data_IF_337768947894
#
_entry.id   IF_337768947894
#
_cell.length_a   1.000
_cell.length_b   1.000
_cell.length_c   1.000
_cell.angle_alpha   90.00
_cell.angle_beta   90.00
_cell.angle_gamma   90.00
#
_symmetry.space_group_name_H-M   'P 1'
#
loop_
_entity.id
_entity.type
_entity.pdbx_description
1 polymer ?
#
# COMPACT_ATOMS: atom_id res chain seq x y z
N UNK A 1 48.95 -8.38 -0.24
CA UNK A 1 47.50 -9.27 -0.11
C UNK A 1 46.36 -8.55 0.25
N UNK A 2 46.51 -7.41 1.50
CA UNK A 2 45.14 -6.93 2.09
C UNK A 2 44.51 -5.89 1.15
N UNK A 3 45.37 -5.61 -0.04
CA UNK A 3 44.69 -4.84 -1.25
C UNK A 3 44.30 -5.08 -2.10
N UNK A 4 44.54 -6.47 -2.27
CA UNK A 4 43.54 -7.41 -3.30
C UNK A 4 42.39 -7.51 -2.37
N UNK A 5 42.09 -8.16 -1.53
CA UNK A 5 41.13 -8.48 -1.09
C UNK A 5 40.19 -7.38 -0.93
N UNK A 6 40.63 -5.75 -0.54
CA UNK A 6 39.61 -4.61 -0.18
C UNK A 6 38.98 -4.57 -1.92
N UNK A 7 39.81 -4.56 -2.78
CA UNK A 7 39.50 -4.41 -4.22
C UNK A 7 38.09 -5.45 -4.51
N UNK A 8 38.67 -6.72 -4.05
CA UNK A 8 37.92 -7.54 -4.56
C UNK A 8 36.27 -7.57 -4.00
N UNK A 9 36.77 -7.30 -2.70
CA UNK A 9 35.43 -7.01 -1.65
C UNK A 9 34.36 -5.67 -2.38
N UNK A 10 34.92 -4.34 -2.94
CA UNK A 10 34.35 -3.85 -3.31
C UNK A 10 34.08 -3.56 -4.89
N UNK A 11 34.32 -4.46 -5.57
CA UNK A 11 34.09 -5.39 -6.94
C UNK A 11 32.36 -6.10 -6.44
N UNK A 12 32.58 -7.19 -5.21
CA UNK A 12 31.23 -7.76 -5.18
C UNK A 12 29.89 -7.25 -5.06
N UNK A 13 30.46 -5.99 -3.63
CA UNK A 13 29.25 -4.88 -3.23
C UNK A 13 28.80 -4.16 -4.79
N UNK A 14 29.88 -3.66 -5.26
CA UNK A 14 29.56 -2.90 -6.59
C UNK A 14 28.24 -3.66 -7.25
N UNK A 15 28.62 -5.03 -7.65
CA UNK A 15 27.80 -5.95 -8.26
C UNK A 15 26.86 -6.55 -7.93
N UNK A 16 26.81 -6.09 -6.65
CA UNK A 16 25.30 -6.75 -6.10
C UNK A 16 24.71 -5.87 -5.63
N UNK A 17 24.78 -4.56 -5.38
CA UNK A 17 24.16 -3.44 -5.71
C UNK A 17 23.27 -2.95 -7.21
N UNK A 18 24.62 -3.41 -8.23
CA UNK A 18 23.84 -3.37 -9.85
C UNK A 18 22.91 -4.26 -9.87
N UNK A 19 23.26 -5.87 -9.21
CA UNK A 19 22.22 -6.28 -9.53
C UNK A 19 20.59 -6.24 -8.66
N UNK A 20 20.42 -5.71 -7.53
CA UNK A 20 19.37 -5.29 -6.85
C UNK A 20 19.42 -3.90 -7.78
N UNK A 21 19.64 -3.43 -7.57
CA UNK A 21 19.06 -1.85 -8.85
C UNK A 21 18.76 -2.53 -10.33
N UNK A 22 19.07 -3.53 -10.98
CA UNK A 22 18.55 -4.23 -12.38
C UNK A 22 17.51 -4.90 -11.64
N UNK A 23 17.56 -5.24 -11.03
CA UNK A 23 15.78 -6.32 -10.71
C UNK A 23 14.71 -5.35 -10.23
N UNK A 24 15.22 -4.05 -9.52
CA UNK A 24 14.06 -3.00 -8.99
C UNK A 24 13.52 -2.47 -10.25
N UNK A 25 14.74 -2.24 -11.28
CA UNK A 25 14.16 -1.74 -12.84
C UNK A 25 13.72 -2.95 -13.48
N UNK A 26 12.95 -3.93 -13.02
CA UNK A 26 13.07 -5.14 -14.31
C UNK A 26 11.11 -5.30 -13.74
N UNK A 27 10.61 -4.36 -13.09
CA UNK A 27 8.90 -4.10 -12.63
C UNK A 27 8.54 -3.67 -13.63
N UNK A 28 8.08 -4.47 -14.93
CA UNK A 28 6.75 -4.35 -15.96
C UNK A 28 6.90 -2.99 -16.70
N UNK A 29 7.99 -2.95 -17.71
CA UNK A 29 7.40 -2.35 -19.30
C UNK A 29 7.23 -3.97 -19.71
N UNK A 30 5.71 -4.57 -19.17
CA UNK A 30 4.70 -5.29 -20.31
C UNK A 30 4.55 -5.18 -21.88
N UNK A 31 5.15 -5.62 -22.96
CA UNK A 31 5.18 -5.35 -24.33
C UNK A 31 4.24 -5.66 -25.22
N UNK A 32 3.01 -4.78 -24.80
CA UNK A 32 1.87 -5.06 -25.57
C UNK A 32 0.97 -3.83 -25.23
N UNK A 33 1.95 -2.32 -25.07
CA UNK A 33 0.77 -1.42 -25.60
C UNK A 33 0.62 -1.62 -27.03
N UNK A 34 -0.58 -2.54 -27.76
CA UNK A 34 -1.47 -2.23 -28.73
C UNK A 34 -1.36 -0.83 -29.05
N UNK A 35 -0.56 -0.09 -30.25
CA UNK A 35 -1.01 0.99 -30.05
C UNK A 35 -3.02 0.95 -30.77
N UNK A 36 -3.74 1.45 -30.07
CA UNK A 36 -4.70 1.56 -29.52
C UNK A 36 -5.22 2.93 -30.03
N UNK A 37 -5.67 2.83 -31.44
CA UNK A 37 -6.04 3.59 -32.33
C UNK A 37 -7.62 4.10 -31.79
N UNK A 38 -7.94 6.04 -31.81
CA UNK A 38 -8.65 6.11 -31.01
C UNK A 38 -9.74 6.13 -31.84
N UNK A 39 -10.49 4.63 -31.91
CA UNK A 39 -11.60 4.23 -32.77
C UNK A 39 -12.66 3.48 -32.11
N UNK A 40 -14.03 4.31 -31.78
CA UNK A 40 -15.22 4.00 -31.06
C UNK A 40 -15.12 4.03 -29.24
N UNK A 41 -15.76 5.14 -29.31
CA UNK A 41 -16.49 5.49 -27.52
C UNK A 41 -17.78 4.51 -27.86
N UNK A 42 -17.51 3.32 -27.36
CA UNK A 42 -18.56 2.54 -27.47
C UNK A 42 -19.60 3.16 -26.48
N UNK A 43 -20.85 3.70 -27.43
CA UNK A 43 -21.85 4.03 -26.52
C UNK A 43 -22.42 2.44 -26.13
N UNK A 44 -22.21 2.77 -24.47
CA UNK A 44 -23.18 1.61 -24.30
C UNK A 44 -22.78 0.23 -23.16
N UNK A 45 -21.22 0.37 -22.98
CA UNK A 45 -20.49 -0.37 -22.02
C UNK A 45 -20.65 0.07 -20.55
N UNK A 46 -21.50 -0.63 -20.25
CA UNK A 46 -21.15 -0.07 -18.64
C UNK A 46 -19.65 -0.59 -18.25
N UNK A 47 -18.56 0.36 -17.71
CA UNK A 47 -17.40 0.04 -16.96
C UNK A 47 -17.51 -1.08 -15.91
N UNK A 48 -16.95 -1.79 -15.81
CA UNK A 48 -16.46 -2.77 -14.10
C UNK A 48 -16.36 -1.60 -13.71
N UNK A 49 -16.88 -1.48 -11.83
CA UNK A 49 -16.80 -0.66 -11.31
C UNK A 49 -15.63 -1.73 -10.39
N UNK A 50 -14.56 -1.06 -9.91
CA UNK A 50 -13.34 -1.84 -9.03
C UNK A 50 -12.93 -1.24 -7.60
N UNK A 51 -12.82 -2.07 -6.61
CA UNK A 51 -12.22 -1.57 -5.22
C UNK A 51 -11.00 -1.51 -5.34
N UNK A 52 -10.12 -0.46 -5.18
CA UNK A 52 -8.53 -0.04 -4.86
C UNK A 52 -9.16 -0.35 -3.62
N UNK A 53 -7.93 -1.37 -2.50
CA UNK A 53 -8.10 -2.00 -1.84
C UNK A 53 -6.93 -1.28 -0.76
N UNK A 54 -6.39 -0.14 0.04
CA UNK A 54 -5.10 -0.07 1.13
C UNK A 54 -5.38 -0.98 1.88
N UNK A 55 -4.06 -1.58 1.47
CA UNK A 55 -3.79 -2.97 2.70
C UNK A 55 -2.99 -2.20 3.97
N UNK A 56 -3.71 -2.89 5.07
CA UNK A 56 -2.73 -2.94 6.23
C UNK A 56 -2.58 -1.75 6.52
N UNK A 57 -4.07 -0.65 6.94
CA UNK A 57 -4.03 0.65 7.08
C UNK A 57 -4.75 0.69 8.48
N UNK A 58 -3.80 0.25 9.85
CA UNK A 58 -4.14 0.27 11.24
C UNK A 58 -3.62 1.63 11.85
N UNK A 59 -3.65 2.87 11.45
CA UNK A 59 -3.62 4.05 11.76
C UNK A 59 -4.12 5.27 10.98
N UNK A 60 -4.66 6.41 12.17
CA UNK A 60 -5.32 7.13 11.38
C UNK A 60 -4.60 8.59 10.47
N UNK A 61 -3.34 8.14 10.46
CA UNK A 61 -2.59 8.90 9.23
C UNK A 61 -2.24 7.75 7.94
N UNK A 62 -2.49 6.86 8.35
CA UNK A 62 -2.30 5.81 7.44
C UNK A 62 -3.97 5.65 6.86
N UNK A 63 -5.10 6.06 6.99
CA UNK A 63 -6.34 5.75 6.62
C UNK A 63 -6.31 7.69 5.45
N UNK A 64 -5.38 8.57 6.13
CA UNK A 64 -5.64 9.80 5.42
C UNK A 64 -4.84 9.74 4.29
N UNK A 65 -3.34 8.96 4.07
CA UNK A 65 -2.35 8.58 3.39
C UNK A 65 -3.44 7.87 2.22
N UNK A 66 -3.66 6.74 2.35
CA UNK A 66 -4.33 5.53 1.54
C UNK A 66 -5.70 6.19 0.66
N UNK A 67 -6.28 7.29 1.34
CA UNK A 67 -7.72 7.63 0.72
C UNK A 67 -6.83 8.71 -0.53
N UNK A 68 -5.87 9.44 0.42
CA UNK A 68 -5.42 10.89 -0.68
C UNK A 68 -4.73 10.18 -1.88
N UNK A 69 -4.21 9.31 -2.26
CA UNK A 69 -3.70 8.62 -2.64
C UNK A 69 -4.00 7.64 -3.92
N UNK A 70 -6.00 7.82 -3.79
CA UNK A 70 -6.50 7.21 -4.19
C UNK A 70 -7.53 5.76 -4.20
N UNK A 71 -7.03 5.50 -3.23
CA UNK A 71 -7.75 3.66 -2.29
C UNK A 71 -9.07 4.70 -2.05
N UNK A 72 -10.41 3.45 -2.99
CA UNK A 72 -11.87 4.04 -2.19
C UNK A 72 -12.57 2.95 -1.36
N UNK A 73 -11.46 1.94 -1.02
CA UNK A 73 -12.01 1.39 0.43
C UNK A 73 -10.27 0.75 0.78
N UNK A 74 -10.70 0.51 2.42
CA UNK A 74 -9.09 0.25 3.34
C UNK A 74 -9.55 -0.80 4.18
N UNK A 75 -8.24 -1.73 4.21
CA UNK A 75 -8.10 -3.11 4.72
C UNK A 75 -7.78 -2.30 6.24
N UNK A 76 -8.54 -3.27 7.35
CA UNK A 76 -7.36 -2.96 8.67
C UNK A 76 -7.63 -4.42 9.59
N UNK A 77 -6.21 -4.41 10.34
CA UNK A 77 -6.64 -5.60 11.33
C UNK A 77 -7.10 -5.27 12.55
N UNK A 78 -8.08 -6.50 13.04
CA UNK A 78 -8.73 -6.02 14.03
C UNK A 78 -7.85 -6.97 15.48
N UNK A 79 -7.00 -6.15 16.26
CA UNK A 79 -6.47 -7.20 17.40
C UNK A 79 -7.56 -7.32 18.26
N UNK A 80 -7.75 -8.77 18.80
CA UNK A 80 -8.36 -9.20 20.09
C UNK A 80 -7.40 -9.58 21.23
N UNK A 81 -7.99 -9.03 22.60
CA UNK A 81 -7.53 -9.79 23.97
C UNK A 81 -8.22 -11.32 23.70
N UNK A 82 -7.42 -12.06 24.21
CA UNK A 82 -7.99 -13.47 24.82
C UNK A 82 -8.95 -14.09 24.76
N UNK A 83 -9.55 -12.79 25.85
CA UNK A 83 -11.24 -13.07 25.84
C UNK A 83 -12.18 -12.33 24.78
N UNK A 84 -11.63 -12.35 24.09
CA UNK A 84 -12.44 -11.49 22.30
C UNK A 84 -12.78 -10.38 22.91
N UNK A 85 -11.81 -9.45 23.69
CA UNK A 85 -12.12 -8.12 23.59
C UNK A 85 -11.54 -7.62 22.83
N UNK A 86 -12.52 -6.41 21.58
CA UNK A 86 -11.49 -5.66 20.57
C UNK A 86 -10.77 -4.56 21.15
N UNK A 87 -9.37 -4.67 20.93
CA UNK A 87 -8.51 -3.94 21.77
C UNK A 87 -8.43 -2.59 20.93
N UNK A 88 -7.95 -2.55 19.36
CA UNK A 88 -8.00 -1.83 18.45
C UNK A 88 -7.60 -2.21 16.82
N UNK A 89 -6.66 -1.88 16.05
CA UNK A 89 -6.23 -2.11 14.81
C UNK A 89 -4.84 -2.11 15.03
N UNK A 90 -4.04 -3.23 14.68
CA UNK A 90 -2.80 -3.58 14.55
C UNK A 90 -2.83 -5.67 14.31
N UNK A 91 -1.53 -5.14 13.26
CA UNK A 91 -1.13 -6.32 12.53
C UNK A 91 0.34 -6.95 13.11
N UNK A 92 1.24 -6.25 13.63
CA UNK A 92 2.33 -7.06 14.13
C UNK A 92 2.99 -8.16 13.16
N UNK A 93 4.29 -8.41 13.72
CA UNK A 93 5.03 -9.37 12.84
C UNK A 93 4.70 -10.24 12.63
N UNK A 94 4.96 -11.14 11.53
CA UNK A 94 5.35 -10.50 9.90
C UNK A 94 4.29 -9.53 9.21
N UNK A 95 4.73 -8.98 8.50
CA UNK A 95 4.02 -8.32 7.59
C UNK A 95 4.31 -8.38 5.84
N UNK A 96 3.88 -7.60 5.20
CA UNK A 96 3.82 -7.21 3.57
C UNK A 96 5.72 -6.49 3.97
N UNK A 97 6.87 -6.93 2.84
CA UNK A 97 7.86 -6.71 3.02
C UNK A 97 8.12 -5.35 2.82
N UNK A 98 8.84 -4.44 3.93
CA UNK A 98 9.11 -3.07 3.69
C UNK A 98 8.31 -2.27 4.01
N UNK A 99 7.05 -2.84 4.68
CA UNK A 99 6.01 -2.08 4.96
C UNK A 99 6.45 -2.08 7.04
N UNK A 100 6.07 -1.02 7.93
CA UNK A 100 6.17 -0.90 8.85
C UNK A 100 4.57 -1.77 9.47
N UNK A 101 5.00 -2.84 10.62
CA UNK A 101 3.88 -3.59 11.10
C UNK A 101 3.61 -2.94 12.13
N UNK A 102 4.17 -2.11 12.71
CA UNK A 102 3.97 -1.84 13.93
C UNK A 102 2.89 -0.88 14.20
N UNK A 103 2.33 -0.06 13.53
CA UNK A 103 1.39 0.96 13.61
C UNK A 103 -0.44 0.44 14.15
N UNK A 104 -0.48 1.31 15.13
CA UNK A 104 -1.75 0.97 15.53
C UNK A 104 -2.69 2.03 16.29
N UNK A 105 -4.28 1.90 16.58
CA UNK A 105 -5.02 2.59 16.89
C UNK A 105 -6.03 2.06 17.67
N UNK A 106 -6.72 2.93 18.81
CA UNK A 106 -7.66 2.39 19.45
C UNK A 106 -8.50 2.04 18.63
N UNK A 107 -9.57 0.83 18.89
CA UNK A 107 -11.16 0.79 17.88
C UNK A 107 -11.96 1.89 17.84
N UNK A 108 -12.27 2.35 19.01
CA UNK A 108 -12.82 4.20 19.10
C UNK A 108 -11.89 5.00 18.29
N UNK A 109 -11.19 5.34 18.08
CA UNK A 109 -9.93 6.08 17.54
C UNK A 109 -10.27 6.25 16.04
N UNK A 110 -10.02 4.67 15.82
CA UNK A 110 -10.34 4.78 14.59
C UNK A 110 -11.06 4.58 13.80
N UNK A 111 -12.40 3.73 14.28
CA UNK A 111 -14.27 4.35 14.35
C UNK A 111 -14.50 5.38 13.91
N UNK A 112 -14.04 6.35 14.77
CA UNK A 112 -14.40 8.02 14.99
C UNK A 112 -13.76 8.49 13.71
N UNK A 113 -12.57 8.09 13.44
CA UNK A 113 -11.90 9.14 12.33
C UNK A 113 -12.74 8.39 10.86
N UNK A 114 -12.96 7.27 10.92
CA UNK A 114 -12.98 6.47 9.43
C UNK A 114 -14.64 7.01 9.55
N UNK A 115 -15.91 7.53 10.48
CA UNK A 115 -17.45 8.29 10.47
C UNK A 115 -16.66 9.78 9.99
N UNK A 116 -16.06 10.21 10.57
CA UNK A 116 -15.03 11.88 10.16
C UNK A 116 -15.15 11.87 9.17
N UNK A 117 -14.02 11.22 8.28
CA UNK A 117 -13.69 11.38 7.35
C UNK A 117 -14.33 11.03 5.85
N UNK A 118 -15.27 9.68 6.00
CA UNK A 118 -16.40 9.46 5.18
C UNK A 118 -17.97 10.12 4.81
N UNK A 119 -18.20 10.27 5.98
CA UNK A 119 -19.73 10.26 6.75
C UNK A 119 -20.26 11.66 7.67
N UNK A 120 -19.34 12.29 7.67
CA UNK A 120 -19.67 13.66 8.37
C UNK A 120 -20.19 14.48 7.27
N UNK A 121 -21.09 15.43 7.11
CA UNK A 121 -21.47 16.59 6.38
C UNK A 121 -20.26 17.24 5.45
N UNK A 122 -19.43 17.69 6.36
CA UNK A 122 -18.08 18.16 5.88
C UNK A 122 -17.09 17.42 5.56
N UNK A 123 -17.23 15.78 5.16
CA UNK A 123 -16.30 14.86 5.38
C UNK A 123 -15.37 14.86 4.18
N UNK A 124 -14.10 14.71 3.81
CA UNK A 124 -12.93 15.17 3.18
C UNK A 124 -12.98 14.05 1.53
N UNK A 125 -13.52 12.64 1.86
CA UNK A 125 -13.56 11.78 1.29
C UNK A 125 -15.30 11.04 0.97
N UNK A 126 -16.37 11.83 1.26
CA UNK A 126 -17.46 11.83 0.88
C UNK A 126 -18.14 11.21 -0.24
N UNK A 127 -18.54 10.55 -0.86
CA UNK A 127 -19.00 9.86 -2.21
C UNK A 127 -17.62 9.98 -3.30
N UNK A 128 -16.65 9.66 -2.59
CA UNK A 128 -15.22 9.99 -3.93
C UNK A 128 -15.06 8.40 -3.56
#
# INVERSE_FOLDING_TARGET
MMLGYLLAAYFLLISMFYAVLSDFTREAVHPNIAHISPKSASKGRHRRPFYIIGHMVNSLEEVDDFLEKGSNALEADIEFADDGTVLGTFHGTPCDCFRGCMKRETILDFLEHIRDVTSSPDSKFKGK
#
